data_IF_414362295849
#
_entry.id   IF_414362295849
#
_cell.length_a   1.000
_cell.length_b   1.000
_cell.length_c   1.000
_cell.angle_alpha   90.00
_cell.angle_beta   90.00
_cell.angle_gamma   90.00
#
_symmetry.space_group_name_H-M   'P 1'
#
loop_
_entity.id
_entity.type
_entity.pdbx_description
1 polymer ?
#
# COMPACT_ATOMS: atom_id res chain seq x y z
N UNK A 1 -13.51 0.15 15.67
CA UNK A 1 -13.01 -0.08 14.68
C UNK A 1 -13.40 -1.79 14.64
N UNK A 2 -14.12 -2.17 12.97
CA UNK A 2 -14.29 -3.93 13.21
C UNK A 2 -12.89 -4.54 13.33
N UNK A 3 -13.09 -5.88 12.94
CA UNK A 3 -12.24 -6.56 13.62
C UNK A 3 -11.27 -6.86 11.80
N UNK A 4 -12.57 -6.78 11.07
CA UNK A 4 -12.31 -7.48 9.60
C UNK A 4 -11.18 -5.82 9.36
N UNK A 5 -11.79 -4.82 9.58
CA UNK A 5 -11.55 -3.31 8.55
C UNK A 5 -9.64 -3.52 9.70
N UNK A 6 -9.18 -3.76 10.84
CA UNK A 6 -7.75 -3.60 11.57
C UNK A 6 -7.20 -4.82 11.20
N UNK A 7 -7.58 -5.89 10.25
CA UNK A 7 -6.86 -6.88 9.97
C UNK A 7 -6.45 -6.29 8.28
N UNK A 8 -6.94 -6.09 7.62
CA UNK A 8 -6.98 -5.13 6.49
C UNK A 8 -6.11 -4.42 6.67
N UNK A 9 -5.77 -3.02 7.90
CA UNK A 9 -4.61 -2.30 8.22
C UNK A 9 -3.70 -2.99 8.21
N UNK A 10 -3.45 -3.89 9.41
CA UNK A 10 -2.52 -4.56 9.34
C UNK A 10 -2.00 -5.06 8.42
N UNK A 11 -2.47 -5.96 7.75
CA UNK A 11 -1.72 -6.48 5.89
C UNK A 11 -1.12 -5.15 5.32
N UNK A 12 -2.15 -4.05 5.21
CA UNK A 12 -1.51 -3.44 4.26
C UNK A 12 -0.37 -2.38 4.63
N UNK A 13 -0.07 -2.42 6.74
CA UNK A 13 1.31 -1.91 7.17
C UNK A 13 2.16 -2.87 6.87
N UNK A 14 2.21 -4.40 6.55
CA UNK A 14 3.25 -5.21 6.05
C UNK A 14 3.70 -5.13 4.96
N UNK A 15 2.47 -4.87 3.52
CA UNK A 15 2.83 -4.70 2.32
C UNK A 15 3.80 -3.05 2.20
N UNK A 16 3.30 -2.36 2.76
CA UNK A 16 3.90 -1.22 3.11
C UNK A 16 5.77 -1.29 3.46
N UNK A 17 6.11 -2.41 4.34
CA UNK A 17 7.31 -2.64 4.51
C UNK A 17 8.01 -3.78 3.65
N UNK A 18 7.20 -4.32 2.79
CA UNK A 18 8.09 -4.78 1.89
C UNK A 18 8.05 -3.85 0.72
N UNK A 19 7.67 -3.14 0.22
CA UNK A 19 8.19 -1.68 -0.69
C UNK A 19 9.22 -1.04 -0.35
N UNK A 20 9.22 -0.87 1.55
CA UNK A 20 10.45 -0.49 2.06
C UNK A 20 11.85 -1.00 1.58
N UNK A 21 11.73 -2.82 1.68
CA UNK A 21 13.13 -3.50 1.25
C UNK A 21 13.05 -3.52 -0.56
N UNK A 22 12.01 -2.76 -1.08
CA UNK A 22 12.50 -2.94 -2.41
C UNK A 22 13.13 -1.00 -2.49
N UNK A 23 12.96 -0.30 -1.94
CA UNK A 23 12.88 1.29 -2.00
C UNK A 23 14.70 0.84 -1.43
N UNK A 24 14.97 0.51 -0.74
CA UNK A 24 16.54 -0.03 0.11
C UNK A 24 17.23 -0.63 -0.79
N UNK A 25 16.98 -1.05 -2.00
CA UNK A 25 18.23 -1.74 -2.88
C UNK A 25 18.34 -0.76 -3.78
N UNK A 26 18.00 0.59 -4.01
CA UNK A 26 17.92 1.80 -4.74
C UNK A 26 17.28 1.61 -6.23
N UNK A 27 17.52 3.56 -6.17
CA UNK A 27 16.96 3.45 -7.55
C UNK A 27 17.47 3.09 -9.01
N UNK A 28 18.34 2.67 -8.96
CA UNK A 28 19.49 2.41 -10.22
C UNK A 28 19.08 0.55 -10.07
N UNK A 29 19.20 0.01 -9.22
CA UNK A 29 18.88 -1.66 -8.69
C UNK A 29 17.55 -1.60 -9.58
N UNK A 30 16.41 -1.39 -9.02
CA UNK A 30 14.89 -1.00 -9.40
C UNK A 30 15.01 -1.44 -10.62
N UNK A 31 15.51 0.07 -11.58
CA UNK A 31 15.11 0.54 -12.64
C UNK A 31 15.96 -0.93 -14.06
N UNK A 32 16.68 -1.34 -13.01
CA UNK A 32 17.67 -2.41 -13.98
C UNK A 32 17.00 -4.04 -13.70
N UNK A 33 16.32 -4.05 -12.35
CA UNK A 33 15.63 -5.43 -12.34
C UNK A 33 14.25 -5.66 -11.76
N UNK A 34 14.05 -6.57 -13.20
CA UNK A 34 11.96 -6.84 -13.55
C UNK A 34 11.64 -7.82 -12.88
N UNK A 35 12.18 -8.53 -11.72
CA UNK A 35 11.72 -9.10 -10.60
C UNK A 35 11.37 -8.04 -9.43
N UNK A 36 12.16 -6.89 -9.19
CA UNK A 36 12.03 -5.88 -8.02
C UNK A 36 10.72 -5.50 -8.65
N UNK A 37 10.60 -4.61 -10.40
CA UNK A 37 9.44 -3.98 -10.73
C UNK A 37 8.18 -4.97 -10.71
N UNK A 38 8.10 -5.98 -10.80
CA UNK A 38 6.96 -7.61 -10.38
C UNK A 38 6.45 -7.15 -9.28
N UNK A 39 7.48 -6.81 -8.08
CA UNK A 39 7.13 -7.24 -6.95
C UNK A 39 6.69 -5.96 -6.39
N UNK A 40 7.35 -4.49 -6.78
CA UNK A 40 6.23 -3.39 -6.84
C UNK A 40 5.05 -3.82 -7.55
N UNK A 41 4.56 -3.81 -8.34
CA UNK A 41 3.95 -4.19 -9.48
C UNK A 41 2.44 -4.69 -8.55
N UNK A 42 2.90 -6.27 -8.00
CA UNK A 42 1.87 -6.47 -7.12
C UNK A 42 1.36 -6.11 -5.47
N UNK A 43 2.74 -5.27 -5.07
CA UNK A 43 2.16 -4.92 -3.74
C UNK A 43 1.39 -3.99 -4.12
N UNK A 44 1.37 -2.65 -5.48
CA UNK A 44 0.64 -1.75 -5.02
C UNK A 44 -0.54 -2.26 -5.75
N UNK A 45 -0.88 -3.33 -6.42
CA UNK A 45 -2.10 -3.98 -6.87
C UNK A 45 -2.93 -4.46 -5.58
N UNK A 46 -1.80 -5.15 -5.01
CA UNK A 46 -2.66 -5.78 -3.44
C UNK A 46 -3.25 -4.83 -2.39
N UNK A 47 -1.96 -3.64 -2.35
CA UNK A 47 -2.22 -2.34 -1.07
C UNK A 47 -3.91 -1.53 -1.82
N UNK A 48 -4.31 -1.83 -3.01
CA UNK A 48 -5.16 -0.87 -4.16
C UNK A 48 -6.42 -1.97 -3.52
N UNK A 49 -6.55 -2.88 -3.74
CA UNK A 49 -7.64 -4.00 -3.19
C UNK A 49 -7.81 -4.16 -2.26
N UNK A 50 -7.22 -4.20 -1.00
CA UNK A 50 -7.51 -3.85 0.26
C UNK A 50 -7.74 -2.57 1.09
N UNK A 51 -7.51 -1.39 0.14
CA UNK A 51 -8.03 -0.04 0.40
C UNK A 51 -9.60 0.05 0.05
N UNK A 52 -9.58 -0.38 -1.36
CA UNK A 52 -11.28 -1.11 -1.52
C UNK A 52 -12.19 -1.89 -0.70
N UNK A 53 -11.67 -2.72 -0.33
CA UNK A 53 -12.17 -3.17 0.68
C UNK A 53 -12.53 -2.49 2.34
N UNK A 54 -11.52 -1.78 2.74
CA UNK A 54 -11.69 -0.46 3.70
C UNK A 54 -12.43 0.41 3.31
N UNK A 55 -12.73 0.67 2.12
CA UNK A 55 -14.32 1.78 1.49
C UNK A 55 -15.20 1.22 1.68
N UNK A 56 -15.09 -0.44 1.39
CA UNK A 56 -16.68 -0.68 1.45
C UNK A 56 -16.86 -1.46 2.79
N UNK A 57 -16.05 -1.47 3.64
CA UNK A 57 -15.89 -1.55 5.45
C UNK A 57 -16.51 -0.12 5.76
N UNK A 58 -16.24 1.20 5.51
CA UNK A 58 -16.94 2.37 6.46
C UNK A 58 -15.62 2.82 6.77
N UNK A 59 -14.83 2.71 6.52
CA UNK A 59 -13.42 3.31 7.25
C UNK A 59 -13.37 4.72 6.35
N UNK A 60 -13.27 5.81 7.26
CA UNK A 60 -12.89 7.02 6.64
C UNK A 60 -11.33 6.83 6.47
N UNK A 61 -11.27 8.07 5.17
CA UNK A 61 -9.95 8.34 4.55
C UNK A 61 -9.52 9.23 6.11
N UNK A 62 -7.93 9.12 6.61
CA UNK A 62 -7.39 10.15 7.24
C UNK A 62 -7.06 11.48 6.23
N UNK A 63 -6.68 12.35 6.90
CA UNK A 63 -5.63 13.67 6.11
C UNK A 63 -4.93 13.27 5.47
N UNK A 64 -4.71 13.44 4.14
CA UNK A 64 -3.21 13.00 3.61
C UNK A 64 -3.48 11.66 3.07
N UNK A 65 -4.50 11.15 3.06
CA UNK A 65 -4.64 9.44 2.28
C UNK A 65 -5.85 9.71 1.89
N UNK A 66 -5.64 8.68 0.16
CA UNK A 66 -6.29 9.17 -0.60
C UNK A 66 -6.99 8.00 -1.05
N UNK A 67 -7.90 7.36 -0.94
CA UNK A 67 -8.44 5.50 -1.04
C UNK A 67 -8.70 5.68 -2.69
N UNK A 68 -8.99 6.41 -3.12
CA UNK A 68 -9.73 7.04 -4.63
C UNK A 68 -8.27 6.31 -5.47
N UNK A 69 -6.68 7.51 -4.95
CA UNK A 69 -5.75 7.49 -5.75
C UNK A 69 -5.13 6.19 -5.78
N UNK A 70 -5.40 5.23 -4.62
CA UNK A 70 -4.47 3.99 -4.24
C UNK A 70 -5.11 3.01 -5.33
N UNK A 71 -6.48 3.23 -5.52
CA UNK A 71 -7.62 2.06 -6.14
C UNK A 71 -7.30 2.54 -7.77
N UNK A 72 -7.11 3.32 -8.17
CA UNK A 72 -6.85 4.17 -9.27
C UNK A 72 -5.26 3.63 -9.78
N UNK A 73 -4.09 3.80 -8.48
CA UNK A 73 -2.90 3.11 -9.56
C UNK A 73 -3.28 1.18 -9.42
N UNK A 74 -4.04 0.48 -8.47
CA UNK A 74 -4.12 -0.72 -9.08
C UNK A 74 -4.86 -1.05 -10.26
N UNK A 75 -5.44 -0.28 -10.65
CA UNK A 75 -6.71 -0.75 -12.03
C UNK A 75 -5.58 -0.35 -12.84
N UNK A 76 -4.71 0.97 -12.88
CA UNK A 76 -3.60 1.11 -13.52
C UNK A 76 -2.67 -0.10 -14.22
N UNK A 77 -2.50 -0.47 -13.20
CA UNK A 77 -1.08 -1.44 -12.96
C UNK A 77 -1.83 -2.90 -14.14
N UNK A 78 -3.48 -3.32 -13.60
CA UNK A 78 -3.97 -4.40 -14.29
C UNK A 78 -4.22 -4.18 -15.62
N UNK A 79 -4.69 -2.93 -16.28
CA UNK A 79 -4.93 -2.63 -17.14
C UNK A 79 -3.87 -1.82 -18.24
N UNK A 80 -2.99 -1.04 -17.91
CA UNK A 80 -1.51 -0.44 -18.45
C UNK A 80 -0.91 -1.16 -18.29
N UNK A 81 -0.74 -2.64 -18.22
CA UNK A 81 0.81 -3.04 -17.83
C UNK A 81 1.81 -3.18 -18.50
N UNK A 82 1.68 -3.43 -20.30
CA UNK A 82 2.69 -2.87 -21.27
C UNK A 82 2.94 -1.69 -21.01
N UNK A 83 2.32 -0.52 -21.10
CA UNK A 83 2.52 0.94 -20.44
C UNK A 83 3.11 1.08 -19.08
N UNK A 84 3.66 0.55 -18.20
CA UNK A 84 3.91 1.31 -16.80
C UNK A 84 5.36 1.88 -17.54
N UNK A 85 5.36 2.91 -16.61
CA UNK A 85 6.76 4.02 -17.05
C UNK A 85 7.35 3.41 -15.36
N UNK A 86 8.36 3.16 -15.59
CA UNK A 86 9.37 2.32 -14.34
C UNK A 86 9.32 3.52 -13.89
N UNK A 87 9.74 4.85 -14.48
CA UNK A 87 10.29 5.84 -13.11
C UNK A 87 9.56 6.21 -12.58
N UNK A 88 7.91 6.55 -12.92
CA UNK A 88 7.06 6.75 -12.12
C UNK A 88 6.53 6.09 -10.78
N UNK A 89 6.46 4.49 -11.62
CA UNK A 89 6.57 3.74 -10.60
C UNK A 89 7.34 3.50 -9.40
N UNK A 90 8.84 4.05 -9.78
CA UNK A 90 9.71 4.24 -8.45
C UNK A 90 9.67 5.20 -7.81
N UNK A 91 8.86 6.20 -8.09
CA UNK A 91 8.46 7.61 -7.06
C UNK A 91 7.06 7.16 -6.30
N UNK A 92 6.53 6.35 -7.14
CA UNK A 92 5.38 5.69 -6.13
C UNK A 92 5.87 4.97 -5.18
N UNK A 93 6.72 4.28 -5.02
CA UNK A 93 7.05 2.86 -3.86
C UNK A 93 8.21 3.67 -3.43
N UNK A 94 8.80 5.32 -3.94
CA UNK A 94 10.00 5.38 -2.50
C UNK A 94 9.18 6.95 -1.99
N UNK A 95 8.46 7.21 -2.62
CA UNK A 95 7.76 8.65 -2.01
C UNK A 95 6.49 8.47 -1.92
N UNK A 96 5.53 8.23 -2.63
CA UNK A 96 4.33 8.48 -2.22
C UNK A 96 3.40 7.59 -1.54
N UNK A 97 4.39 6.34 -1.37
CA UNK A 97 3.63 4.90 -0.83
C UNK A 97 4.03 5.20 0.54
N UNK A 98 4.99 5.98 1.06
CA UNK A 98 6.01 5.98 2.36
C UNK A 98 5.37 6.85 3.05
N UNK A 99 4.88 8.17 2.46
CA UNK A 99 4.00 9.29 3.05
C UNK A 99 2.98 8.88 3.08
N UNK A 100 1.99 7.74 2.39
CA UNK A 100 1.31 7.70 2.64
C UNK A 100 0.81 6.36 4.01
N UNK A 101 1.55 5.75 3.88
CA UNK A 101 1.96 5.05 5.48
C UNK A 101 2.34 5.84 6.26
N UNK A 102 2.87 6.87 6.79
CA UNK A 102 2.66 7.86 7.68
C UNK A 102 1.75 8.17 8.21
N UNK A 103 1.07 8.86 7.44
CA UNK A 103 -0.82 9.31 7.09
C UNK A 103 -1.33 8.64 8.04
N UNK A 104 -1.00 7.12 8.16
CA UNK A 104 -2.43 5.90 8.16
C UNK A 104 -1.59 5.51 9.54
N UNK A 105 -0.24 5.87 10.13
CA UNK A 105 -0.26 5.35 11.62
C UNK A 105 -1.00 5.20 12.49
N UNK A 106 -2.02 6.21 12.71
CA UNK A 106 -3.17 6.41 13.84
C UNK A 106 -3.93 5.30 13.77
N UNK A 107 -4.47 5.14 12.45
CA UNK A 107 -5.35 3.51 12.06
C UNK A 107 -4.19 2.66 11.73
N UNK A 108 -3.21 2.74 11.95
CA UNK A 108 -2.34 1.02 12.34
C UNK A 108 -2.28 0.95 14.07
N UNK A 109 -2.28 1.79 14.54
CA UNK A 109 -2.29 1.74 16.23
C UNK A 109 -3.35 1.31 16.59
N UNK A 110 -4.54 1.90 15.79
CA UNK A 110 -5.34 1.39 16.38
C UNK A 110 -6.34 -0.17 16.07
N UNK A 111 -5.78 0.00 14.91
CA UNK A 111 -6.04 -1.56 14.18
C UNK A 111 -5.30 -2.79 15.08
N UNK A 112 -3.72 -2.52 15.35
CA UNK A 112 -3.01 -3.56 16.09
C UNK A 112 -4.20 -3.25 17.99
N UNK A 113 -4.08 -2.17 18.24
CA UNK A 113 -5.58 -2.26 20.07
C UNK A 113 -6.50 -3.47 19.73
N UNK A 114 -7.20 -2.93 18.70
CA UNK A 114 -8.33 -3.72 18.24
C UNK A 114 -8.04 -5.48 18.12
N UNK A 115 -6.80 -5.44 17.33
CA UNK A 115 -6.45 -7.07 17.83
C UNK A 115 -6.05 -7.76 19.01
N UNK A 116 -5.24 -7.06 19.50
CA UNK A 116 -4.63 -7.34 20.69
C UNK A 116 -5.64 -7.10 21.83
N UNK A 117 -6.32 -6.65 22.11
CA UNK A 117 -7.37 -6.46 22.76
C UNK A 117 -8.50 -7.39 22.65
N UNK A 118 -8.55 -8.20 21.73
CA UNK A 118 -9.24 -9.10 21.30
C UNK A 118 -9.13 -10.15 22.16
N UNK A 119 -7.72 -10.32 22.18
CA UNK A 119 -7.15 -11.89 22.86
C UNK A 119 -7.68 -11.50 24.20
N UNK A 120 -7.24 -10.46 25.03
CA UNK A 120 -7.40 -10.43 26.45
C UNK A 120 -8.96 -10.49 26.82
#
# INVERSE_FOLDING_TARGET
MDRKAAKELLHIQGWLQRVEQIVDRGKDVYLADALLQEAGDSLRMTVGAAVNRLSRLGVLEPDGVDWALAVANRNFVIHQYDEIDRQLTWLTLSRDLPAWGQSLQELFDAAKTVIDGSVG
#
